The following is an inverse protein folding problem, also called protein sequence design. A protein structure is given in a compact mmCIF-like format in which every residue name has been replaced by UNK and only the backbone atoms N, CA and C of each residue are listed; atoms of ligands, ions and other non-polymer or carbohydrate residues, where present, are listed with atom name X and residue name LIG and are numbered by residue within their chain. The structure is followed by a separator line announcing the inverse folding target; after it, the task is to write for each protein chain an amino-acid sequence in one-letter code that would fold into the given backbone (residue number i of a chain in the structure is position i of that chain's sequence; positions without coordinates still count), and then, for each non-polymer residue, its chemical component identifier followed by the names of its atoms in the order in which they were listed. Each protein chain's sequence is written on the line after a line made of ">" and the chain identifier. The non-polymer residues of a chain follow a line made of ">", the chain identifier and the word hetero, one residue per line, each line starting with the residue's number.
data_IF_820010130120
#
_entry.id   IF_820010130120
#
_cell.length_a   1.000
_cell.length_b   1.000
_cell.length_c   1.000
_cell.angle_alpha   90.00
_cell.angle_beta   90.00
_cell.angle_gamma   90.00
#
_symmetry.space_group_name_H-M   'P 1'
#
loop_
_entity.id
_entity.type
_entity.pdbx_description
1 polymer ?
#
# COMPACT_ATOMS: atom_id res chain seq x y z
N UNK A 1 43.59 0.25 25.77
CA UNK A 1 43.59 -0.20 24.20
C UNK A 1 41.62 -0.32 24.19
N UNK A 2 41.03 -0.93 24.90
CA UNK A 2 40.01 -1.20 24.44
C UNK A 2 38.51 -0.19 24.40
N UNK A 3 38.67 1.23 24.87
CA UNK A 3 37.37 2.07 24.24
C UNK A 3 37.66 2.76 23.10
N UNK A 4 38.88 2.95 22.85
CA UNK A 4 38.83 3.70 21.08
C UNK A 4 37.98 2.44 19.74
N UNK A 5 38.07 1.22 20.71
CA UNK A 5 37.84 0.32 19.09
C UNK A 5 36.03 -0.03 19.72
N UNK A 6 35.92 0.10 21.22
CA UNK A 6 34.38 0.45 21.31
C UNK A 6 33.39 1.47 20.60
N UNK A 7 34.31 2.62 20.70
CA UNK A 7 33.48 3.53 19.88
C UNK A 7 33.79 3.57 18.54
N UNK A 8 35.07 3.25 17.95
CA UNK A 8 34.68 2.48 16.34
C UNK A 8 33.94 2.08 16.57
N UNK A 9 33.27 0.81 16.90
CA UNK A 9 32.44 0.02 16.67
C UNK A 9 30.88 0.48 16.80
N UNK A 10 30.72 1.31 17.46
CA UNK A 10 29.27 2.18 17.65
C UNK A 10 29.54 3.03 16.85
N UNK A 11 30.40 3.86 16.45
CA UNK A 11 29.96 4.83 14.84
C UNK A 11 29.69 3.82 14.15
N UNK A 12 30.37 2.74 14.02
CA UNK A 12 30.49 1.72 12.74
C UNK A 12 28.72 1.70 12.53
N UNK A 13 28.48 1.10 13.34
CA UNK A 13 26.61 0.52 14.01
C UNK A 13 26.66 1.48 13.53
N UNK A 14 25.59 2.81 14.41
CA UNK A 14 25.42 3.80 14.05
C UNK A 14 25.20 4.55 12.45
N UNK A 15 26.20 3.78 11.77
CA UNK A 15 26.22 4.72 10.21
C UNK A 15 25.77 3.42 9.47
N UNK A 16 25.66 2.43 9.96
CA UNK A 16 25.13 1.24 8.84
C UNK A 16 23.32 1.69 9.29
N UNK A 17 22.74 1.77 10.48
CA UNK A 17 21.50 1.69 10.78
C UNK A 17 20.98 3.22 10.50
N UNK A 18 21.80 3.84 9.96
CA UNK A 18 21.32 5.27 9.17
C UNK A 18 20.91 5.22 7.83
N UNK A 19 21.43 4.32 7.35
CA UNK A 19 21.40 4.39 5.98
C UNK A 19 19.93 3.20 5.43
N UNK A 20 19.48 2.42 6.31
CA UNK A 20 18.37 2.00 5.66
C UNK A 20 17.08 3.17 5.36
N UNK A 21 17.19 3.34 3.79
CA UNK A 21 15.77 4.06 3.07
C UNK A 21 14.97 3.19 2.95
N UNK A 22 13.76 3.19 3.52
CA UNK A 22 12.61 2.64 3.62
C UNK A 22 11.50 3.56 2.24
N UNK A 23 11.27 2.69 1.19
CA UNK A 23 9.91 3.25 0.49
C UNK A 23 8.68 3.56 1.90
N UNK A 24 8.30 4.62 1.75
CA UNK A 24 6.75 5.11 2.05
C UNK A 24 5.94 4.87 1.64
N UNK A 25 4.61 4.69 1.58
CA UNK A 25 3.51 4.87 0.28
C UNK A 25 2.48 4.90 1.32
N UNK A 26 1.12 4.46 0.92
CA UNK A 26 -0.18 4.84 0.91
C UNK A 26 -1.45 3.85 0.54
N UNK A 27 -2.05 3.78 1.08
CA UNK A 27 -3.29 2.58 0.77
C UNK A 27 -4.92 3.04 1.08
N UNK A 28 -4.80 3.24 -0.37
CA UNK A 28 -6.59 3.73 -0.37
C UNK A 28 -7.85 2.87 -0.33
N UNK A 29 -8.81 3.72 0.00
CA UNK A 29 -10.36 2.41 0.08
C UNK A 29 -10.59 3.26 -1.33
N UNK A 30 -11.88 2.22 -2.09
CA UNK A 30 -12.86 2.53 -2.87
C UNK A 30 -13.42 3.40 -2.92
N UNK A 31 -12.97 4.68 -3.25
CA UNK A 31 -13.01 6.30 -3.09
C UNK A 31 -12.70 6.47 -4.03
N UNK A 32 -12.95 7.77 -4.92
CA UNK A 32 -12.51 8.14 -6.10
C UNK A 32 -11.56 9.60 -5.87
N UNK A 33 -10.22 9.20 -6.11
CA UNK A 33 -9.71 10.64 -5.44
C UNK A 33 -9.11 11.10 -7.09
N UNK A 34 -9.21 12.72 -6.61
CA UNK A 34 -8.38 13.56 -8.01
C UNK A 34 -6.69 13.46 -8.09
N UNK A 35 -6.26 13.52 -9.31
CA UNK A 35 -4.98 14.37 -9.84
C UNK A 35 -4.04 14.87 -9.01
N UNK A 36 -4.73 16.05 -8.68
CA UNK A 36 -4.30 16.75 -7.34
C UNK A 36 -3.95 16.41 -5.91
N UNK A 37 -4.91 15.12 -5.72
CA UNK A 37 -4.73 14.77 -4.45
C UNK A 37 -3.63 14.12 -4.69
N UNK A 38 -3.31 12.75 -5.53
CA UNK A 38 -1.75 12.07 -5.79
C UNK A 38 -0.96 13.14 -6.01
N UNK A 39 -1.15 14.22 -6.69
CA UNK A 39 -0.02 14.97 -6.66
C UNK A 39 0.70 15.89 -4.85
N UNK A 40 -0.45 15.75 -4.17
CA UNK A 40 -0.02 16.33 -2.77
C UNK A 40 0.56 14.85 -1.98
N UNK A 41 0.17 13.89 -2.62
CA UNK A 41 1.08 12.72 -1.71
C UNK A 41 2.33 12.51 -1.84
N UNK A 42 2.58 12.93 -3.53
CA UNK A 42 3.86 12.78 -4.08
C UNK A 42 4.70 13.83 -3.51
N UNK A 43 4.42 15.25 -3.88
CA UNK A 43 5.38 16.12 -3.50
C UNK A 43 5.51 16.64 -2.31
N UNK A 44 3.67 16.87 -1.34
CA UNK A 44 4.53 17.12 -0.13
C UNK A 44 4.24 16.30 0.69
N UNK A 45 3.67 14.77 1.02
CA UNK A 45 4.25 13.72 1.75
C UNK A 45 5.57 12.71 1.23
N UNK A 46 6.26 12.56 0.03
CA UNK A 46 6.84 12.27 -0.34
C UNK A 46 6.82 10.67 -0.28
N UNK A 47 5.42 10.25 -0.99
CA UNK A 47 4.99 8.87 -1.18
C UNK A 47 5.65 8.21 -2.18
N UNK A 48 6.01 6.72 -2.09
CA UNK A 48 6.64 6.69 -3.35
C UNK A 48 5.90 5.51 -4.10
N UNK A 49 5.10 5.02 -3.27
CA UNK A 49 4.34 4.09 -4.18
C UNK A 49 2.76 4.51 -3.30
N UNK A 50 1.47 3.33 -4.09
CA UNK A 50 0.34 3.62 -3.74
C UNK A 50 -0.77 2.18 -3.60
N UNK A 51 -1.21 1.88 -2.68
CA UNK A 51 -2.14 0.58 -2.91
C UNK A 51 -2.95 0.74 -3.09
N UNK A 52 -4.10 0.60 -4.29
CA UNK A 52 -4.99 0.71 -4.25
C UNK A 52 -6.08 -0.19 -3.98
N UNK A 53 -7.17 -0.19 -2.96
CA UNK A 53 -8.47 -1.08 -3.03
C UNK A 53 -9.40 -0.86 -4.00
N UNK A 54 -9.29 -2.46 -5.00
CA UNK A 54 -10.25 -2.73 -6.20
C UNK A 54 -11.20 -3.33 -6.00
N UNK A 55 -11.75 -3.17 -4.57
CA UNK A 55 -12.98 -4.19 -4.08
C UNK A 55 -14.14 -2.51 -3.62
N UNK A 56 -15.55 -3.04 -3.85
CA UNK A 56 -16.68 -2.57 -3.03
C UNK A 56 -16.52 -3.30 -1.58
N UNK A 57 -16.50 -2.23 -0.48
CA UNK A 57 -16.97 -2.83 0.78
C UNK A 57 -15.91 -4.31 1.37
N UNK A 58 -15.50 -4.58 0.54
CA UNK A 58 -14.52 -5.63 1.00
C UNK A 58 -15.46 -7.36 0.92
N UNK A 59 -16.33 -7.07 -0.31
CA UNK A 59 -17.15 -7.95 -0.60
C UNK A 59 -17.17 -8.79 -2.01
N UNK A 60 -15.71 -8.51 -2.63
CA UNK A 60 -15.04 -9.25 -3.54
C UNK A 60 -15.34 -8.66 -5.06
N UNK A 61 -16.98 -7.53 -5.05
CA UNK A 61 -17.34 -6.60 -6.33
C UNK A 61 -15.87 -5.97 -6.45
N UNK A 62 -15.72 -6.11 -7.86
CA UNK A 62 -14.65 -4.57 -8.28
C UNK A 62 -15.52 -3.58 -8.29
N UNK A 63 -14.34 -2.89 -7.75
CA UNK A 63 -14.76 -0.77 -8.00
C UNK A 63 -14.51 -0.49 -9.02
N UNK A 64 -14.98 0.10 -9.40
CA UNK A 64 -15.03 0.94 -10.89
C UNK A 64 -13.87 1.95 -10.74
N UNK A 65 -13.82 2.30 -9.48
CA UNK A 65 -13.00 3.69 -9.22
C UNK A 65 -11.63 3.47 -9.29
N UNK A 66 -11.28 2.14 -9.21
CA UNK A 66 -9.88 1.23 -8.96
C UNK A 66 -8.96 1.74 -10.36
N UNK A 67 -9.28 1.72 -11.37
CA UNK A 67 -9.14 1.98 -12.65
C UNK A 67 -8.90 3.21 -12.97
N UNK A 68 -9.54 4.12 -12.57
CA UNK A 68 -9.92 6.15 -12.53
C UNK A 68 -8.50 5.94 -11.48
N UNK A 69 -8.29 5.38 -10.40
CA UNK A 69 -7.48 6.04 -9.37
C UNK A 69 -6.28 5.66 -10.11
N UNK A 70 -5.75 4.79 -10.57
CA UNK A 70 -4.71 3.97 -11.10
C UNK A 70 -4.11 5.30 -11.95
N UNK A 71 -5.05 5.63 -12.99
CA UNK A 71 -4.59 6.80 -14.01
C UNK A 71 -4.22 7.96 -13.63
N UNK A 72 -5.26 8.37 -12.41
CA UNK A 72 -4.73 10.03 -11.71
C UNK A 72 -3.99 9.60 -10.86
N UNK A 73 -2.96 8.65 -10.57
CA UNK A 73 -1.87 8.04 -9.46
C UNK A 73 -0.80 8.52 -10.42
N UNK A 74 -1.09 7.38 -11.91
CA UNK A 74 -0.04 7.84 -12.07
C UNK A 74 0.14 9.08 -13.30
N UNK A 75 -0.89 9.37 -13.73
CA UNK A 75 -0.53 11.20 -13.81
C UNK A 75 0.18 12.03 -12.76
N UNK A 76 -0.22 11.94 -11.80
CA UNK A 76 0.39 12.21 -11.04
C UNK A 76 1.90 12.31 -10.80
N UNK A 77 2.44 11.55 -11.77
CA UNK A 77 3.83 11.09 -11.39
C UNK A 77 4.03 9.53 -10.73
N UNK A 78 3.49 9.05 -9.39
CA UNK A 78 3.57 8.09 -8.67
C UNK A 78 3.73 6.62 -9.66
N UNK A 79 4.76 6.68 -9.91
CA UNK A 79 5.04 4.90 -10.80
C UNK A 79 4.19 3.61 -9.94
N UNK A 80 4.95 3.45 -9.10
CA UNK A 80 4.44 2.47 -8.10
C UNK A 80 3.07 2.33 -7.83
N UNK A 81 2.33 1.87 -8.95
CA UNK A 81 0.15 1.51 -8.06
C UNK A 81 0.33 0.42 -8.39
N UNK A 82 0.27 -0.39 -7.35
CA UNK A 82 -0.23 -1.81 -6.32
C UNK A 82 -2.31 -1.99 -6.27
N UNK A 83 -2.64 -2.95 -6.96
CA UNK A 83 -4.03 -3.17 -6.01
C UNK A 83 -3.98 -4.13 -5.16
N UNK A 84 -4.97 -3.68 -4.55
CA UNK A 84 -5.19 -4.67 -3.28
C UNK A 84 -6.46 -5.15 -3.56
N UNK A 85 -6.52 -6.57 -3.93
CA UNK A 85 -8.35 -7.60 -3.94
C UNK A 85 -8.58 -7.64 -2.16
N UNK A 86 -9.20 -7.39 -1.53
CA UNK A 86 -9.80 -8.43 -0.38
C UNK A 86 -10.43 -9.80 -0.99
N UNK A 87 -9.80 -10.40 -0.41
CA UNK A 87 -10.35 -12.45 -0.91
C UNK A 87 -11.71 -12.25 -0.57
N UNK A 88 -12.60 -12.95 -1.29
CA UNK A 88 -14.35 -12.84 -1.01
C UNK A 88 -13.77 -14.40 -1.25
N UNK A 89 -13.85 -15.39 -0.38
CA UNK A 89 -13.63 -16.53 0.12
C UNK A 89 -14.67 -17.39 0.73
N UNK A 90 -15.87 -18.01 0.89
CA UNK A 90 -16.40 -18.68 1.72
C UNK A 90 -15.86 -19.84 1.87
N UNK A 91 -15.71 -19.50 3.47
CA UNK A 91 -15.22 -20.97 4.24
C UNK A 91 -16.55 -22.28 3.70
N UNK A 92 -15.92 -23.22 3.56
CA UNK A 92 -16.61 -24.66 3.79
C UNK A 92 -17.38 -24.78 4.77
N UNK A 93 -17.09 -24.58 5.97
CA UNK A 93 -18.01 -24.55 6.75
C UNK A 93 -19.03 -23.86 7.43
N UNK A 94 -19.39 -22.44 6.32
CA UNK A 94 -19.98 -21.75 6.41
C UNK A 94 -21.59 -22.01 6.28
N UNK A 95 -22.44 -21.77 6.71
CA UNK A 95 -24.14 -21.90 6.34
C UNK A 95 -24.39 -20.92 5.10
N UNK A 96 -25.23 -20.79 4.57
CA UNK A 96 -25.01 -20.35 2.93
C UNK A 96 -26.04 -18.61 3.40
N UNK A 97 -26.22 -18.14 4.18
CA UNK A 97 -27.19 -17.14 4.39
C UNK A 97 -26.85 -15.54 4.53
N UNK A 98 -25.65 -15.00 4.24
CA UNK A 98 -25.14 -13.95 3.94
C UNK A 98 -24.11 -13.29 3.25
N UNK A 99 -23.00 -13.84 2.93
CA UNK A 99 -21.52 -13.46 2.12
C UNK A 99 -21.78 -13.95 0.46
N UNK A 100 -21.53 -12.85 -0.02
CA UNK A 100 -22.02 -12.67 -1.49
C UNK A 100 -20.18 -13.01 -1.89
N UNK A 101 -19.73 -13.90 -1.65
CA UNK A 101 -17.91 -14.82 -1.76
C UNK A 101 -18.84 -15.73 -2.49
N UNK A 102 -17.29 -16.00 -3.85
CA UNK A 102 -17.01 -17.52 -4.54
C UNK A 102 -16.99 -18.15 -3.49
N UNK A 103 -16.81 -19.43 -3.94
CA UNK A 103 -16.40 -20.65 -3.65
C UNK A 103 -14.98 -20.59 -3.68
N UNK A 104 -13.87 -21.06 -2.84
CA UNK A 104 -12.73 -21.05 -2.61
C UNK A 104 -12.34 -22.62 -3.55
N UNK A 105 -13.40 -22.99 -3.93
CA UNK A 105 -12.92 -24.73 -4.39
C UNK A 105 -12.61 -24.42 -5.86
#
# INVERSE_FOLDING_TARGET
>A
MSKIYFLFELILFLTIFKNVKTSEGVFIQDKWYRISQFKCLKEKYSKEFIIINANYQNIGTIDDNAELNILNARTAGIENVDIYITPCVKPSSYPDYKLLCGDAR
#
